data_IF_023642352079
#
_entry.id   IF_023642352079
#
_cell.length_a   1.000
_cell.length_b   1.000
_cell.length_c   1.000
_cell.angle_alpha   90.00
_cell.angle_beta   90.00
_cell.angle_gamma   90.00
#
_symmetry.space_group_name_H-M   'P 1'
#
loop_
_entity.id
_entity.type
_entity.pdbx_description
1 polymer ?
#
# COMPACT_ATOMS: atom_id res chain seq x y z
N UNK A 1 0.44 -29.46 10.06
CA UNK A 1 0.33 -29.25 8.67
C UNK A 1 -0.78 -30.48 8.46
N UNK A 2 -1.22 -31.68 9.08
CA UNK A 2 -1.99 -32.79 9.15
C UNK A 2 -3.34 -32.49 9.52
N UNK A 3 -3.59 -31.40 10.68
CA UNK A 3 -4.95 -30.71 11.01
C UNK A 3 -5.40 -29.38 10.21
N UNK A 4 -4.59 -28.85 9.53
CA UNK A 4 -5.31 -27.79 8.36
C UNK A 4 -5.50 -28.78 7.27
N UNK A 5 -5.05 -29.68 6.58
CA UNK A 5 -5.38 -30.35 5.32
C UNK A 5 -6.85 -30.88 5.75
N UNK A 6 -7.17 -31.66 6.81
CA UNK A 6 -8.35 -32.04 7.41
C UNK A 6 -9.16 -31.50 7.98
N UNK A 7 -9.32 -30.25 7.79
CA UNK A 7 -10.42 -29.21 8.99
C UNK A 7 -10.84 -27.94 8.06
N UNK A 8 -10.07 -27.29 7.11
CA UNK A 8 -10.42 -26.61 6.23
C UNK A 8 -10.97 -26.86 5.18
N UNK A 9 -12.43 -26.57 5.10
CA UNK A 9 -13.03 -26.79 3.85
C UNK A 9 -12.74 -25.68 2.59
N UNK A 10 -13.28 -25.76 1.29
CA UNK A 10 -13.04 -24.88 0.40
C UNK A 10 -13.66 -23.55 0.95
N UNK A 11 -15.30 -23.70 1.23
CA UNK A 11 -15.80 -22.51 2.47
C UNK A 11 -15.05 -21.51 3.32
N UNK A 12 -14.52 -21.86 3.95
CA UNK A 12 -13.31 -21.31 4.95
C UNK A 12 -12.50 -20.58 3.95
N UNK A 13 -11.83 -21.19 2.97
CA UNK A 13 -10.60 -20.37 2.25
C UNK A 13 -11.56 -19.52 1.48
N UNK A 14 -12.80 -19.57 1.41
CA UNK A 14 -13.36 -18.43 0.55
C UNK A 14 -13.69 -17.13 1.41
N UNK A 15 -14.01 -17.85 3.07
CA UNK A 15 -14.76 -16.82 3.72
C UNK A 15 -13.36 -16.69 4.04
N UNK A 16 -12.09 -17.06 4.33
CA UNK A 16 -11.12 -16.39 4.53
C UNK A 16 -10.52 -15.32 3.48
N UNK A 17 -11.00 -15.40 2.31
CA UNK A 17 -10.31 -14.61 1.05
C UNK A 17 -11.57 -13.35 1.31
N UNK A 18 -12.38 -13.23 1.91
CA UNK A 18 -13.39 -12.18 1.37
C UNK A 18 -13.74 -11.48 2.75
N UNK A 19 -13.63 -12.24 3.97
CA UNK A 19 -14.26 -12.00 5.35
C UNK A 19 -13.29 -11.64 6.79
N UNK A 20 -11.49 -11.97 5.96
CA UNK A 20 -10.41 -11.92 7.33
C UNK A 20 -9.37 -11.01 6.24
N UNK A 21 -9.55 -9.32 6.90
CA UNK A 21 -8.60 -8.51 6.68
C UNK A 21 -7.26 -9.23 6.03
N UNK A 22 -6.68 -8.17 5.04
CA UNK A 22 -5.68 -8.98 3.90
C UNK A 22 -3.86 -9.34 5.41
N UNK A 23 -4.27 -8.41 5.97
CA UNK A 23 -3.22 -8.21 6.85
C UNK A 23 -3.14 -9.22 7.71
N UNK A 24 -3.82 -10.29 7.91
CA UNK A 24 -4.33 -11.22 8.80
C UNK A 24 -4.53 -12.35 8.24
N UNK A 25 -4.62 -12.00 6.61
CA UNK A 25 -3.92 -13.56 5.33
C UNK A 25 -3.11 -13.53 5.80
N UNK A 26 -1.99 -12.48 5.95
CA UNK A 26 -0.50 -12.37 5.61
C UNK A 26 0.16 -13.33 6.94
N UNK A 27 -0.42 -12.86 8.05
CA UNK A 27 0.07 -13.67 9.12
C UNK A 27 -0.06 -15.58 9.18
N UNK A 28 -1.43 -15.63 8.51
CA UNK A 28 -1.45 -17.12 8.13
C UNK A 28 -0.79 -18.25 7.90
N UNK A 29 -0.13 -17.83 6.61
CA UNK A 29 1.22 -18.43 5.85
C UNK A 29 2.34 -18.78 6.70
N UNK A 30 2.89 -18.01 7.69
CA UNK A 30 3.77 -18.21 8.56
C UNK A 30 4.69 -17.02 8.66
N UNK A 31 6.27 -17.34 8.25
CA UNK A 31 7.21 -16.68 8.93
C UNK A 31 7.62 -15.16 7.61
N UNK A 32 6.85 -15.59 6.85
CA UNK A 32 7.28 -14.73 4.98
C UNK A 32 6.28 -13.71 5.04
N UNK A 33 5.30 -13.77 5.94
CA UNK A 33 4.16 -13.03 6.19
C UNK A 33 4.66 -11.99 6.57
N UNK A 34 4.77 -12.14 8.04
CA UNK A 34 5.29 -11.72 9.07
C UNK A 34 6.45 -10.48 8.48
N UNK A 35 7.91 -11.27 8.02
CA UNK A 35 8.83 -10.53 7.54
C UNK A 35 8.12 -9.50 6.28
N UNK A 36 7.20 -9.55 5.97
CA UNK A 36 6.42 -8.64 4.79
C UNK A 36 6.25 -7.52 5.47
N UNK A 37 5.26 -7.53 6.67
CA UNK A 37 4.65 -6.67 8.13
C UNK A 37 5.95 -5.66 8.33
N UNK A 38 6.48 -6.84 8.56
CA UNK A 38 8.14 -5.98 9.31
C UNK A 38 8.73 -5.04 8.40
N UNK A 39 9.22 -5.39 7.07
CA UNK A 39 9.29 -4.37 6.17
C UNK A 39 9.14 -3.16 6.44
N UNK A 40 9.97 -2.12 6.94
CA UNK A 40 9.80 -0.68 6.47
C UNK A 40 9.75 -0.39 5.07
N UNK A 41 9.04 0.77 4.81
CA UNK A 41 9.42 1.30 3.52
C UNK A 41 10.26 2.97 3.65
N UNK A 42 11.16 2.89 2.66
CA UNK A 42 12.03 4.41 2.50
C UNK A 42 10.66 4.82 2.22
N UNK A 43 11.33 6.35 2.40
CA UNK A 43 10.80 7.60 2.20
C UNK A 43 10.40 7.64 0.52
N UNK A 44 11.45 7.67 -0.56
CA UNK A 44 10.90 7.28 -1.87
C UNK A 44 9.98 6.49 -1.92
N UNK A 45 9.94 4.97 -1.34
CA UNK A 45 8.94 4.19 -1.55
C UNK A 45 7.66 4.43 -0.85
N UNK A 46 7.84 5.32 0.19
CA UNK A 46 6.28 5.79 0.88
C UNK A 46 5.76 6.48 -0.41
N UNK A 47 6.37 7.57 -0.87
CA UNK A 47 6.41 8.42 -2.43
C UNK A 47 5.61 7.60 -3.29
N UNK A 48 6.03 6.89 -3.70
CA UNK A 48 5.65 5.84 -4.74
C UNK A 48 4.53 4.76 -4.59
N UNK A 49 4.02 5.03 -2.93
CA UNK A 49 3.31 4.08 -2.61
C UNK A 49 1.72 4.79 -2.43
N UNK A 50 2.16 6.42 -2.15
CA UNK A 50 1.11 7.14 -2.24
C UNK A 50 0.62 7.69 -3.73
N UNK A 51 1.52 7.85 -4.19
CA UNK A 51 1.22 7.87 -5.60
C UNK A 51 0.63 6.88 -6.60
N UNK A 52 0.62 5.71 -6.20
CA UNK A 52 0.22 4.60 -6.64
C UNK A 52 -1.15 4.50 -6.21
N UNK A 53 -1.07 4.49 -5.09
CA UNK A 53 -2.48 4.33 -3.90
C UNK A 53 -3.99 5.59 -4.43
N UNK A 54 -3.08 6.79 -4.67
CA UNK A 54 -3.82 8.13 -4.88
C UNK A 54 -5.07 7.85 -5.95
N UNK A 55 -4.85 7.60 -6.82
CA UNK A 55 -6.23 7.21 -7.74
C UNK A 55 -6.92 6.25 -7.60
N UNK A 56 -6.68 5.56 -6.00
CA UNK A 56 -7.45 3.99 -5.95
C UNK A 56 -8.19 3.92 -4.47
N UNK A 57 -7.60 4.75 -3.92
CA UNK A 57 -8.30 5.21 -2.14
C UNK A 57 -9.91 4.98 -2.47
N UNK A 58 -10.37 5.98 -3.32
CA UNK A 58 -11.81 6.35 -3.30
C UNK A 58 -12.28 7.21 -4.44
N UNK A 59 -13.51 6.86 -5.10
CA UNK A 59 -13.99 8.05 -6.05
C UNK A 59 -14.40 9.40 -5.69
N UNK A 60 -14.48 8.98 -4.36
CA UNK A 60 -14.68 10.50 -3.50
C UNK A 60 -13.42 11.29 -3.64
N UNK A 61 -12.22 10.76 -3.34
CA UNK A 61 -10.91 11.58 -3.34
C UNK A 61 -10.52 11.87 -4.54
N UNK A 62 -10.71 11.10 -5.37
CA UNK A 62 -10.71 11.63 -6.94
C UNK A 62 -11.36 13.04 -6.99
N UNK A 63 -12.80 13.10 -7.03
CA UNK A 63 -13.51 13.80 -7.23
C UNK A 63 -13.42 15.36 -6.82
N UNK A 64 -13.17 14.83 -5.39
CA UNK A 64 -12.85 16.06 -4.57
C UNK A 64 -11.21 16.94 -4.04
N UNK A 65 -10.68 15.85 -4.86
CA UNK A 65 -8.85 16.46 -4.63
C UNK A 65 -8.13 16.11 -6.05
N UNK A 66 -8.48 15.42 -7.03
CA UNK A 66 -7.61 15.05 -7.92
C UNK A 66 -7.54 15.39 -9.46
N UNK A 67 -9.24 16.03 -9.54
CA UNK A 67 -9.47 16.56 -10.62
C UNK A 67 -9.43 17.82 -10.61
N UNK A 68 -9.42 17.99 -12.51
CA UNK A 68 -8.95 19.66 -12.68
C UNK A 68 -9.64 21.06 -12.09
N UNK A 69 -10.84 20.35 -12.01
CA UNK A 69 -12.21 21.43 -11.20
C UNK A 69 -12.63 20.87 -9.69
N UNK A 70 -11.93 20.21 -9.38
CA UNK A 70 -12.66 19.35 -8.02
C UNK A 70 -12.21 20.61 -6.72
N UNK A 71 -13.64 20.44 -6.50
CA UNK A 71 -13.80 21.44 -5.06
C UNK A 71 -12.86 21.97 -4.32
N UNK A 72 -11.85 20.75 -3.47
CA UNK A 72 -10.32 21.24 -2.88
C UNK A 72 -9.17 20.66 -3.32
N UNK A 73 -9.35 21.28 -5.00
CA UNK A 73 -8.22 20.96 -5.99
C UNK A 73 -7.13 22.13 -5.37
N UNK A 74 -7.09 22.89 -4.68
CA UNK A 74 -5.76 23.79 -4.03
C UNK A 74 -5.35 22.67 -3.02
N UNK A 75 -6.17 21.73 -2.24
CA UNK A 75 -5.77 20.86 -0.83
C UNK A 75 -4.74 19.96 -1.64
N UNK A 76 -4.73 19.79 -2.66
CA UNK A 76 -3.98 18.23 -3.28
C UNK A 76 -3.11 18.11 -2.85
N UNK A 77 -1.73 19.18 -2.51
CA UNK A 77 -0.44 19.16 -1.62
C UNK A 77 -0.68 18.25 -0.31
N UNK A 78 -2.06 19.19 0.13
CA UNK A 78 -1.85 18.56 1.71
C UNK A 78 -2.85 16.94 2.20
N UNK A 79 -3.64 17.08 0.74
CA UNK A 79 -4.19 15.52 0.65
C UNK A 79 -3.27 14.44 0.38
N UNK A 80 -2.01 14.70 -0.49
CA UNK A 80 -1.37 13.75 -0.79
C UNK A 80 -0.30 13.49 0.57
N UNK A 81 0.01 14.70 1.15
CA UNK A 81 1.08 14.62 2.63
C UNK A 81 0.08 13.95 3.62
N UNK A 82 -1.07 14.00 3.78
CA UNK A 82 -1.69 13.30 4.31
C UNK A 82 -1.93 11.81 4.27
N UNK A 83 -1.88 11.18 2.85
CA UNK A 83 -2.24 9.78 2.33
C UNK A 83 -0.65 9.65 2.62
N UNK A 84 0.46 10.02 2.23
CA UNK A 84 1.61 9.42 2.53
C UNK A 84 2.06 9.42 3.87
N UNK A 85 1.87 9.83 5.31
CA UNK A 85 2.05 10.10 6.48
C UNK A 85 0.96 8.82 7.38
N UNK A 86 -0.44 8.71 6.60
CA UNK A 86 -1.14 7.87 7.14
C UNK A 86 -0.53 6.36 6.54
N UNK A 87 0.17 6.02 5.41
CA UNK A 87 0.60 4.94 5.00
C UNK A 87 1.88 4.79 5.75
N UNK A 88 2.68 6.01 6.12
CA UNK A 88 4.18 5.82 7.44
C UNK A 88 3.08 5.38 8.44
N UNK A 89 2.46 6.03 8.83
CA UNK A 89 1.71 5.43 10.12
C UNK A 89 1.41 4.07 10.46
N UNK A 90 0.53 3.69 9.44
CA UNK A 90 0.44 1.92 9.34
C UNK A 90 1.39 0.79 9.01
N UNK A 91 2.32 1.36 8.17
CA UNK A 91 3.07 0.52 7.11
C UNK A 91 4.43 0.19 8.00
N UNK A 92 5.11 0.93 8.46
CA UNK A 92 5.88 1.64 9.62
C UNK A 92 6.18 1.02 10.56
N UNK A 93 4.96 2.02 11.30
CA UNK A 93 4.69 2.50 12.83
C UNK A 93 4.09 1.05 13.43
N UNK A 94 2.63 0.39 12.30
CA UNK A 94 1.88 -0.16 12.78
C UNK A 94 0.81 -0.06 13.31
N UNK A 95 0.48 1.04 13.40
CA UNK A 95 -0.98 2.27 13.94
C UNK A 95 -1.91 1.23 13.07
N UNK A 96 -2.73 1.11 13.68
CA UNK A 96 -4.31 0.53 13.74
C UNK A 96 -5.24 1.72 13.04
N UNK A 97 -5.91 1.41 12.05
CA UNK A 97 -6.88 2.68 11.63
C UNK A 97 -7.76 3.06 12.76
N UNK A 98 -7.95 2.43 13.93
CA UNK A 98 -8.63 2.55 14.82
C UNK A 98 -8.07 3.78 15.64
N UNK A 99 -6.99 3.42 15.92
CA UNK A 99 -6.12 4.46 16.54
C UNK A 99 -5.87 5.74 16.10
N UNK A 100 -5.91 5.81 14.64
CA UNK A 100 -5.38 7.15 13.79
C UNK A 100 -7.02 7.93 13.84
N UNK A 101 -8.17 7.31 13.56
CA UNK A 101 -9.33 8.05 13.40
C UNK A 101 -9.65 8.55 14.80
N UNK A 102 -8.75 7.93 16.05
CA UNK A 102 -9.27 8.34 17.34
C UNK A 102 -8.36 9.45 17.91
N UNK A 103 -7.21 9.15 17.54
CA UNK A 103 -6.09 10.23 18.15
C UNK A 103 -5.38 10.95 17.10
N UNK A 104 -5.51 10.73 15.59
CA UNK A 104 -5.03 12.24 14.48
C UNK A 104 -5.84 12.70 13.75
N UNK A 105 -6.97 12.53 14.70
CA UNK A 105 -7.98 13.57 13.75
C UNK A 105 -7.51 14.72 13.37
N UNK A 106 -6.74 15.57 13.69
CA UNK A 106 -6.04 17.05 13.38
C UNK A 106 -5.01 16.54 12.14
N UNK A 107 -4.62 15.10 11.63
CA UNK A 107 -3.78 15.09 10.62
C UNK A 107 -4.76 14.36 9.12
N UNK A 108 -5.89 13.98 9.95
CA UNK A 108 -6.96 13.87 9.15
C UNK A 108 -7.93 14.84 8.22
N UNK A 109 -7.93 16.17 8.76
CA UNK A 109 -8.85 17.17 9.35
C UNK A 109 -7.79 18.04 8.28
N UNK A 110 -8.48 18.99 7.16
CA UNK A 110 -7.72 20.08 7.11
C UNK A 110 -8.23 21.50 7.83
N UNK A 111 -7.55 22.34 8.03
CA UNK A 111 -8.49 23.54 8.80
C UNK A 111 -7.51 25.04 7.70
N UNK A 112 -8.24 25.96 7.37
CA UNK A 112 -7.54 26.97 6.88
C UNK A 112 -7.54 28.08 8.64
N UNK A 113 -5.82 28.44 8.26
CA UNK A 113 -5.61 29.62 10.08
C UNK A 113 -6.04 30.56 9.57
N UNK A 114 -6.14 30.90 7.99
CA UNK A 114 -6.64 32.69 8.04
C UNK A 114 -8.08 32.74 7.47
N UNK A 115 -8.91 31.43 7.52
CA UNK A 115 -10.53 31.96 7.59
C UNK A 115 -11.41 32.47 8.43
N UNK A 116 -11.90 33.68 7.93
CA UNK A 116 -12.70 33.99 8.52
C UNK A 116 -14.12 33.12 9.13
N UNK A 117 -14.45 32.24 8.39
CA UNK A 117 -14.94 31.19 8.70
C UNK A 117 -13.97 29.59 9.02
N UNK A 118 -14.11 29.37 9.89
CA UNK A 118 -13.44 27.69 10.21
C UNK A 118 -14.12 27.12 9.50
N UNK A 119 -13.88 26.59 8.18
CA UNK A 119 -14.48 25.78 7.79
C UNK A 119 -13.79 23.94 7.04
N UNK A 120 -13.60 23.67 8.42
CA UNK A 120 -12.87 22.09 8.25
C UNK A 120 -12.60 21.07 6.90
N UNK A 121 -12.21 20.59 6.33
CA UNK A 121 -12.36 19.69 5.27
C UNK A 121 -12.25 18.42 5.64
N UNK A 122 -12.37 17.16 5.93
CA UNK A 122 -12.00 16.36 5.59
C UNK A 122 -10.72 15.56 4.70
N UNK A 123 -9.86 15.26 5.01
CA UNK A 123 -8.98 14.70 4.00
C UNK A 123 -9.10 13.38 3.43
N UNK A 124 -9.22 12.56 4.33
CA UNK A 124 -9.32 10.85 4.32
C UNK A 124 -10.68 10.61 5.24
N UNK A 125 -11.44 9.65 5.38
CA UNK A 125 -12.54 9.13 6.15
C UNK A 125 -12.32 7.62 6.67
N UNK A 126 -12.29 7.33 7.57
CA UNK A 126 -11.76 5.58 8.51
C UNK A 126 -12.07 5.14 7.07
N UNK A 127 -13.22 4.61 6.41
CA UNK A 127 -13.40 4.28 5.03
C UNK A 127 -11.70 3.96 4.25
N UNK A 128 -11.67 5.43 4.12
CA UNK A 128 -10.76 5.52 2.84
C UNK A 128 -9.26 4.64 3.51
N UNK A 129 -9.25 5.02 4.53
CA UNK A 129 -7.79 4.81 5.83
C UNK A 129 -7.79 3.12 5.57
N UNK A 130 -9.36 2.24 5.86
CA UNK A 130 -9.36 0.68 5.61
C UNK A 130 -8.86 0.44 4.18
N UNK A 131 -9.22 1.29 2.65
CA UNK A 131 -8.81 1.18 1.76
C UNK A 131 -7.36 1.29 1.12
N UNK A 132 -6.54 2.16 1.99
CA UNK A 132 -5.46 2.89 1.87
C UNK A 132 -4.21 1.49 2.60
N UNK A 133 -5.05 0.89 3.51
CA UNK A 133 -3.65 0.07 4.15
C UNK A 133 -4.02 -1.41 3.47
N UNK A 134 -5.03 -1.37 2.93
CA UNK A 134 -5.12 -2.76 2.11
C UNK A 134 -4.20 -2.83 0.79
N UNK A 135 -4.24 -1.15 0.02
CA UNK A 135 -3.47 -0.89 -0.81
C UNK A 135 -1.50 -0.79 -0.60
N UNK A 136 -1.91 0.19 0.46
CA UNK A 136 -0.29 -0.50 1.12
C UNK A 136 0.41 -1.91 1.40
N UNK A 137 -0.89 -2.37 1.95
CA UNK A 137 -0.20 -4.08 1.85
C UNK A 137 -0.04 -4.67 0.90
N UNK A 138 -0.64 -4.56 -0.66
CA UNK A 138 -0.40 -4.91 -1.67
C UNK A 138 0.51 -4.13 -2.65
N UNK A 139 1.29 -3.00 -2.29
CA UNK A 139 2.36 -2.65 -2.54
C UNK A 139 3.42 -3.04 -2.08
N UNK A 140 3.34 -3.10 -0.52
CA UNK A 140 4.51 -4.08 0.20
C UNK A 140 4.84 -5.49 -1.08
N UNK A 141 3.96 -6.39 -1.27
CA UNK A 141 3.32 -7.59 -1.52
C UNK A 141 4.12 -7.28 -3.07
N UNK A 142 4.29 -6.12 -3.95
CA UNK A 142 4.47 -5.30 -5.12
C UNK A 142 6.53 -6.07 -5.07
N UNK A 143 6.31 -4.84 -3.96
CA UNK A 143 8.18 -4.56 -4.33
C UNK A 143 8.68 -5.97 -3.96
N UNK A 144 8.46 -6.71 -2.98
CA UNK A 144 8.64 -8.26 -2.23
C UNK A 144 9.08 -9.38 -3.77
N UNK A 145 8.00 -8.68 -4.83
CA UNK A 145 8.13 -9.48 -5.63
C UNK A 145 8.99 -9.14 -6.75
N UNK A 146 8.78 -7.92 -7.01
CA UNK A 146 9.92 -7.01 -7.62
C UNK A 146 10.98 -7.59 -7.07
N UNK A 147 11.62 -7.32 -5.75
CA UNK A 147 12.64 -8.15 -5.57
C UNK A 147 13.60 -9.42 -6.02
N UNK A 148 12.33 -10.16 -5.99
CA UNK A 148 12.37 -11.63 -6.01
C UNK A 148 12.64 -11.69 -7.76
N UNK A 149 11.99 -11.14 -8.32
CA UNK A 149 12.23 -11.25 -9.64
C UNK A 149 13.71 -10.54 -10.09
N UNK A 150 13.88 -9.39 -9.61
CA UNK A 150 15.30 -9.00 -9.69
C UNK A 150 16.73 -9.99 -9.54
N UNK A 151 16.51 -11.14 -8.04
CA UNK A 151 17.53 -11.59 -7.88
C UNK A 151 17.47 -12.71 -8.81
N UNK A 152 16.04 -13.65 -8.85
CA UNK A 152 16.11 -14.21 -10.43
C UNK A 152 16.94 -14.07 -11.63
N UNK A 153 16.55 -12.79 -11.63
CA UNK A 153 17.12 -12.08 -13.00
C UNK A 153 18.66 -12.04 -13.03
N UNK A 154 18.94 -12.04 -11.93
CA UNK A 154 20.68 -11.94 -11.56
C UNK A 154 21.27 -13.22 -11.55
N UNK A 155 20.51 -13.97 -10.64
CA UNK A 155 20.98 -15.60 -10.82
C UNK A 155 20.70 -15.97 -12.38
N UNK A 156 20.41 -15.86 -13.12
CA UNK A 156 19.76 -16.03 -14.63
C UNK A 156 21.03 -15.46 -15.42
N UNK A 157 21.16 -14.09 -15.07
CA UNK A 157 22.37 -13.51 -15.58
C UNK A 157 23.45 -14.12 -15.48
N UNK A 158 23.93 -14.16 -13.95
CA UNK A 158 24.91 -14.90 -14.00
C UNK A 158 25.65 -16.57 -14.56
N UNK A 159 24.40 -17.73 -14.53
CA UNK A 159 24.48 -18.75 -14.72
C UNK A 159 24.38 -18.32 -16.71
N UNK A 160 23.98 -17.58 -17.01
CA UNK A 160 24.15 -17.17 -18.61
C UNK A 160 25.32 -16.78 -19.46
N UNK A 161 26.19 -16.07 -18.53
CA UNK A 161 27.73 -15.63 -18.71
C UNK A 161 28.36 -17.14 -19.27
N UNK A 162 27.85 -18.19 -18.58
CA UNK A 162 28.69 -19.25 -18.89
C UNK A 162 28.20 -20.45 -19.95
N UNK A 163 27.16 -19.70 -20.67
CA UNK A 163 27.01 -19.82 -22.21
C UNK A 163 26.85 -18.91 -23.28
N UNK A 164 26.85 -19.27 -24.87
CA UNK A 164 26.65 -18.35 -25.79
C UNK A 164 25.18 -17.70 -25.95
N UNK A 165 25.15 -16.24 -26.24
CA UNK A 165 23.99 -15.89 -26.60
C UNK A 165 22.83 -15.80 -26.57
N UNK A 166 22.65 -15.16 -25.47
CA UNK A 166 21.04 -14.77 -25.10
C UNK A 166 21.67 -12.71 -24.74
N UNK A 167 20.34 -12.08 -25.73
CA UNK A 167 20.55 -10.86 -25.40
C UNK A 167 19.69 -10.82 -24.38
N UNK A 168 20.49 -9.98 -23.26
CA UNK A 168 19.36 -9.75 -21.85
C UNK A 168 19.02 -8.23 -21.79
N UNK A 169 19.17 -7.32 -22.93
CA UNK A 169 19.02 -6.20 -22.61
C UNK A 169 17.30 -5.68 -22.90
N UNK A 170 16.46 -6.43 -23.42
CA UNK A 170 15.34 -6.26 -23.08
C UNK A 170 14.40 -7.10 -21.72
N UNK A 171 15.25 -7.67 -21.74
CA UNK A 171 14.33 -8.62 -20.22
C UNK A 171 14.76 -7.60 -18.69
N UNK A 172 15.70 -7.18 -18.72
CA UNK A 172 16.59 -6.06 -17.83
C UNK A 172 15.56 -4.75 -17.94
N UNK A 173 15.04 -4.34 -18.83
CA UNK A 173 14.51 -3.07 -19.14
C UNK A 173 12.70 -3.20 -18.54
N UNK A 174 12.41 -4.41 -18.90
CA UNK A 174 11.09 -5.26 -18.13
C UNK A 174 11.31 -5.16 -16.77
N UNK A 175 12.25 -5.48 -16.17
CA UNK A 175 12.39 -5.71 -14.76
C UNK A 175 12.42 -4.68 -14.02
N UNK A 176 12.95 -3.49 -14.89
CA UNK A 176 13.66 -2.37 -14.13
C UNK A 176 12.19 -1.33 -14.26
N UNK A 177 11.21 -1.24 -14.88
CA UNK A 177 9.93 -0.70 -15.13
C UNK A 177 9.13 -1.55 -14.10
#
# INVERSE_FOLDING_TARGET
AQIRERLLTEEDDRIRQVDVPERLQLLIPGQEGLALLERKLTDAELDDAAHWASTRISPRCTAEFLEDYAPHARLRAEWFACVRQMLAYMLNDMLEVSFLTQHRLDELEYTPMDAVQKTTTTLLVRQELLTLYTLGIKFKLLLARKDSLRQTFAELSAAAFAGPDVDMSEVRATVEE
#
